data_IF_702303998495
#
_entry.id   IF_702303998495
#
_cell.length_a   1.000
_cell.length_b   1.000
_cell.length_c   1.000
_cell.angle_alpha   90.00
_cell.angle_beta   90.00
_cell.angle_gamma   90.00
#
_symmetry.space_group_name_H-M   'P 1'
#
loop_
_entity.id
_entity.type
_entity.pdbx_description
1 polymer ?
#
# COMPACT_ATOMS: atom_id res chain seq x y z
N UNK A 1 43.15 -15.48 -10.84
CA UNK A 1 42.14 -16.31 -10.84
C UNK A 1 41.34 -16.47 -9.50
N UNK A 2 41.56 -16.84 -8.34
CA UNK A 2 40.51 -17.79 -7.25
C UNK A 2 40.34 -16.29 -6.52
N UNK A 3 40.98 -15.10 -6.69
CA UNK A 3 39.72 -14.20 -6.12
C UNK A 3 38.95 -13.75 -6.43
N UNK A 4 39.37 -13.59 -8.09
CA UNK A 4 38.85 -12.77 -9.21
C UNK A 4 37.00 -13.40 -9.56
N UNK A 5 37.49 -15.15 -9.06
CA UNK A 5 36.09 -15.98 -9.31
C UNK A 5 35.48 -15.22 -8.26
N UNK A 6 35.57 -15.60 -6.59
CA UNK A 6 35.09 -15.55 -5.93
C UNK A 6 34.80 -13.83 -5.80
N UNK A 7 35.33 -12.93 -6.32
CA UNK A 7 34.79 -11.94 -6.29
C UNK A 7 33.35 -11.68 -7.78
N UNK A 8 33.60 -12.68 -8.54
CA UNK A 8 32.71 -12.62 -9.42
C UNK A 8 31.22 -13.24 -8.76
N UNK A 9 31.34 -14.76 -8.04
CA UNK A 9 30.73 -14.99 -7.43
C UNK A 9 29.45 -14.33 -6.71
N UNK A 10 29.85 -13.30 -5.82
CA UNK A 10 29.66 -12.26 -4.79
C UNK A 10 29.16 -11.10 -5.74
N UNK A 11 29.50 -10.41 -6.65
CA UNK A 11 28.71 -9.62 -7.94
C UNK A 11 27.25 -10.42 -8.83
N UNK A 12 27.68 -11.53 -8.85
CA UNK A 12 26.04 -12.44 -9.67
C UNK A 12 24.99 -12.79 -8.11
N UNK A 13 25.22 -12.83 -6.80
CA UNK A 13 24.76 -13.28 -5.64
C UNK A 13 23.99 -11.38 -5.64
N UNK A 14 24.69 -10.65 -5.54
CA UNK A 14 24.54 -8.77 -4.91
C UNK A 14 23.52 -8.97 -6.03
N UNK A 15 23.51 -9.14 -7.92
CA UNK A 15 22.74 -8.71 -8.67
C UNK A 15 21.56 -9.58 -7.94
N UNK A 16 21.34 -10.69 -8.17
CA UNK A 16 20.42 -11.48 -7.64
C UNK A 16 19.20 -10.94 -6.39
N UNK A 17 20.07 -10.81 -5.65
CA UNK A 17 19.68 -10.10 -4.45
C UNK A 17 18.85 -8.80 -4.69
N UNK A 18 19.75 -7.73 -5.56
CA UNK A 18 18.85 -6.81 -6.24
C UNK A 18 18.25 -6.91 -6.91
N UNK A 19 17.79 -8.01 -8.14
CA UNK A 19 16.35 -8.12 -8.79
C UNK A 19 15.46 -8.58 -7.74
N UNK A 20 16.08 -9.11 -6.66
CA UNK A 20 14.29 -9.86 -6.03
C UNK A 20 14.09 -8.50 -4.98
N UNK A 21 15.06 -7.80 -4.59
CA UNK A 21 14.42 -6.39 -4.02
C UNK A 21 13.90 -5.44 -4.62
N UNK A 22 13.74 -5.72 -6.04
CA UNK A 22 13.16 -4.89 -7.00
C UNK A 22 11.94 -5.23 -7.35
N UNK A 23 11.72 -6.17 -7.34
CA UNK A 23 9.88 -7.22 -7.50
C UNK A 23 9.77 -7.10 -6.18
N UNK A 24 9.87 -6.86 -5.35
CA UNK A 24 9.30 -6.77 -3.96
C UNK A 24 9.12 -5.19 -4.01
N UNK A 25 9.84 -4.80 -3.99
CA UNK A 25 8.98 -2.85 -4.31
C UNK A 25 8.13 -2.92 -5.04
N UNK A 26 8.37 -3.92 -5.98
CA UNK A 26 7.53 -3.58 -7.26
C UNK A 26 5.71 -3.83 -6.46
N UNK A 27 5.67 -4.99 -6.04
CA UNK A 27 4.80 -5.75 -5.42
C UNK A 27 3.89 -4.84 -4.38
N UNK A 28 5.23 -4.23 -3.61
CA UNK A 28 4.50 -3.12 -2.71
C UNK A 28 3.80 -1.95 -2.82
N UNK A 29 4.45 -1.38 -4.23
CA UNK A 29 3.70 -0.60 -4.80
C UNK A 29 2.88 -0.41 -5.56
N UNK A 30 2.26 -1.21 -5.96
CA UNK A 30 0.84 -2.24 -6.11
C UNK A 30 -0.06 -2.34 -5.52
N UNK A 31 0.78 -2.88 -3.95
CA UNK A 31 -0.73 -3.15 -2.71
C UNK A 31 -0.78 -1.61 -2.06
N UNK A 32 0.14 -0.77 -2.26
CA UNK A 32 0.22 0.65 -2.20
C UNK A 32 -0.92 1.39 -2.94
N UNK A 33 -0.85 0.99 -4.08
CA UNK A 33 -2.19 1.62 -5.27
C UNK A 33 -3.39 1.08 -4.63
N UNK A 34 -3.83 -0.03 -4.59
CA UNK A 34 -4.84 -0.85 -4.63
C UNK A 34 -5.62 -0.50 -2.60
N UNK A 35 -4.57 0.04 -1.64
CA UNK A 35 -4.85 0.23 -0.60
C UNK A 35 -5.47 2.17 -0.55
N UNK A 36 -4.53 2.34 -1.25
CA UNK A 36 -5.78 4.51 -1.82
C UNK A 36 -6.89 4.34 -2.26
N UNK A 37 -7.02 2.75 -3.33
CA UNK A 37 -8.44 3.08 -3.68
C UNK A 37 -9.36 2.67 -3.28
N UNK A 38 -9.14 1.82 -2.44
CA UNK A 38 -10.26 1.22 -1.24
C UNK A 38 -10.48 2.18 -0.19
N UNK A 39 -9.13 2.68 0.23
CA UNK A 39 -9.81 3.98 0.61
C UNK A 39 -10.64 4.99 0.37
N UNK A 40 -10.53 5.74 -0.51
CA UNK A 40 -10.80 6.16 -1.47
C UNK A 40 -12.92 6.00 -1.63
N UNK A 41 -12.56 4.72 -1.72
CA UNK A 41 -13.95 3.38 -2.44
C UNK A 41 -14.63 4.21 -0.76
N UNK A 42 -14.12 3.11 0.46
CA UNK A 42 -14.61 3.42 1.85
C UNK A 42 -15.69 4.19 2.11
N UNK A 43 -14.53 5.65 1.81
CA UNK A 43 -14.59 7.06 2.27
C UNK A 43 -15.80 7.60 1.34
N UNK A 44 -16.43 7.03 -0.29
CA UNK A 44 -17.26 7.33 -0.81
C UNK A 44 -18.34 6.57 -0.21
N UNK A 45 -18.23 5.36 0.21
CA UNK A 45 -19.74 4.43 1.30
C UNK A 45 -19.99 5.23 2.34
N UNK A 46 -18.80 5.72 2.88
CA UNK A 46 -19.33 6.14 3.99
C UNK A 46 -20.31 7.81 4.17
N UNK A 47 -19.64 8.18 3.33
CA UNK A 47 -20.43 9.92 2.69
C UNK A 47 -21.79 9.06 2.30
N UNK A 48 -22.11 8.29 1.24
CA UNK A 48 -23.28 7.74 1.16
C UNK A 48 -24.21 7.49 1.86
N UNK A 49 -23.44 6.27 3.04
CA UNK A 49 -24.49 6.17 4.07
C UNK A 49 -25.10 7.26 5.22
N UNK A 50 -23.98 8.27 5.22
CA UNK A 50 -24.38 10.06 5.82
C UNK A 50 -25.32 10.26 5.29
N UNK A 51 -25.54 10.19 3.87
CA UNK A 51 -26.31 10.86 3.27
C UNK A 51 -27.87 10.30 3.18
N UNK A 52 -28.02 8.93 2.55
CA UNK A 52 -29.12 8.55 3.01
C UNK A 52 -29.71 7.78 3.90
N UNK A 53 -29.21 7.92 5.23
CA UNK A 53 -29.47 7.83 6.42
C UNK A 53 -28.93 8.72 7.42
N UNK A 54 -29.26 9.22 7.80
CA UNK A 54 -28.81 10.97 8.58
C UNK A 54 -28.77 10.87 10.04
N UNK A 55 -29.32 9.37 10.37
CA UNK A 55 -29.13 9.27 11.66
C UNK A 55 -27.92 8.61 11.81
N UNK A 56 -26.94 7.72 10.75
CA UNK A 56 -25.89 7.01 10.83
C UNK A 56 -25.09 8.25 11.15
N UNK A 57 -25.18 9.34 11.16
CA UNK A 57 -24.19 10.47 11.21
C UNK A 57 -24.07 10.34 12.61
N UNK A 58 -25.43 10.43 13.67
CA UNK A 58 -25.91 10.13 14.80
C UNK A 58 -24.80 8.81 15.73
N UNK A 59 -25.11 8.22 14.49
CA UNK A 59 -25.00 7.04 15.65
C UNK A 59 -23.46 6.58 15.66
N UNK A 60 -22.95 7.10 14.22
CA UNK A 60 -21.54 6.48 14.47
C UNK A 60 -20.87 7.90 13.61
N UNK A 61 -20.48 8.97 14.99
CA UNK A 61 -19.79 10.08 14.45
C UNK A 61 -18.27 10.10 14.26
N UNK A 62 -17.55 8.58 15.15
CA UNK A 62 -16.45 8.53 14.82
C UNK A 62 -15.57 8.04 13.70
N UNK A 63 -16.84 7.13 12.66
CA UNK A 63 -16.64 7.07 11.57
C UNK A 63 -16.81 8.08 10.65
N UNK A 64 -17.35 9.34 10.89
CA UNK A 64 -17.76 10.51 9.96
C UNK A 64 -16.65 11.28 10.09
N UNK A 65 -15.89 11.44 11.55
CA UNK A 65 -15.11 12.48 11.79
C UNK A 65 -13.25 11.89 10.95
N UNK A 66 -13.18 10.28 10.67
CA UNK A 66 -12.40 9.49 9.85
C UNK A 66 -12.38 10.24 8.02
N UNK A 67 -13.79 10.77 7.39
CA UNK A 67 -13.76 11.44 6.60
C UNK A 67 -13.07 12.67 6.11
N UNK A 68 -13.28 13.61 7.26
CA UNK A 68 -12.74 15.25 7.64
C UNK A 68 -11.42 15.11 7.77
N UNK A 69 -10.42 14.33 8.60
CA UNK A 69 -8.99 13.98 9.08
C UNK A 69 -8.39 14.19 7.72
N UNK A 70 -7.63 15.66 7.55
CA UNK A 70 -6.69 15.28 6.49
C UNK A 70 -5.47 14.49 6.85
#
# INVERSE_FOLDING_TARGET
MKEERASNERINLLEKELATLTEKLEETSTFLKEMEDLKLEIKGLKLFLGRTYPEFKSKFPEIMKKIYKR
#
